data_IF_133661728447
#
_entry.id   IF_133661728447
#
_cell.length_a   1.000
_cell.length_b   1.000
_cell.length_c   1.000
_cell.angle_alpha   90.00
_cell.angle_beta   90.00
_cell.angle_gamma   90.00
#
_symmetry.space_group_name_H-M   'P 1'
#
loop_
_entity.id
_entity.type
_entity.pdbx_description
1 polymer ?
#
# COMPACT_ATOMS: atom_id res chain seq x y z
N UNK A 1 1.75 -19.63 11.51
CA UNK A 1 0.83 -18.46 11.87
C UNK A 1 -0.38 -18.36 13.16
N UNK A 2 -1.14 -19.65 12.53
CA UNK A 2 -2.32 -20.11 13.40
C UNK A 2 -2.11 -19.91 14.74
N UNK A 3 -1.35 -21.26 14.79
CA UNK A 3 -0.63 -20.95 16.03
C UNK A 3 -0.03 -19.77 17.25
N UNK A 4 0.56 -19.33 16.50
CA UNK A 4 1.10 -17.72 16.94
C UNK A 4 -0.42 -16.97 17.22
N UNK A 5 -1.26 -16.78 16.47
CA UNK A 5 -2.27 -15.91 16.67
C UNK A 5 -3.02 -16.88 18.22
N UNK A 6 -3.15 -17.70 18.20
CA UNK A 6 -3.58 -18.56 19.34
C UNK A 6 -2.91 -17.85 20.69
N UNK A 7 -2.03 -18.31 20.52
CA UNK A 7 -0.62 -17.58 21.48
C UNK A 7 -0.89 -16.15 21.85
N UNK A 8 -1.49 -15.14 20.47
CA UNK A 8 -1.55 -13.64 20.99
C UNK A 8 -2.69 -13.85 22.22
N UNK A 9 -4.38 -14.53 21.47
CA UNK A 9 -5.34 -14.32 22.13
C UNK A 9 -5.75 -15.31 23.60
N UNK A 10 -4.12 -15.89 23.78
CA UNK A 10 -3.99 -16.31 24.93
C UNK A 10 -3.49 -15.27 26.14
N UNK A 11 -4.28 -14.45 26.67
CA UNK A 11 -3.56 -13.57 28.07
C UNK A 11 -2.94 -14.49 29.00
N UNK A 12 -2.50 -15.47 29.04
CA UNK A 12 -1.63 -16.30 30.36
C UNK A 12 -0.79 -16.96 29.61
N UNK A 13 -0.53 -16.74 28.25
CA UNK A 13 0.75 -17.45 27.52
C UNK A 13 1.77 -16.97 27.59
N UNK A 14 3.02 -17.28 28.26
CA UNK A 14 4.16 -17.18 28.87
C UNK A 14 5.26 -16.29 27.89
N UNK A 15 4.98 -16.32 27.01
CA UNK A 15 5.35 -15.60 25.35
C UNK A 15 5.12 -15.26 24.47
N UNK A 16 3.46 -14.42 24.97
CA UNK A 16 2.42 -13.83 24.14
C UNK A 16 3.30 -12.82 23.73
N UNK A 17 4.30 -11.85 24.20
CA UNK A 17 4.78 -10.53 23.40
C UNK A 17 5.65 -11.20 22.47
N UNK A 18 6.30 -12.14 22.62
CA UNK A 18 7.21 -12.87 21.36
C UNK A 18 6.74 -13.00 20.26
N UNK A 19 5.52 -14.06 20.40
CA UNK A 19 4.71 -13.87 19.50
C UNK A 19 3.52 -12.79 18.96
N UNK A 20 3.37 -11.72 19.46
CA UNK A 20 2.88 -10.61 19.13
C UNK A 20 3.84 -9.58 18.19
N UNK A 21 4.98 -9.54 18.86
CA UNK A 21 6.01 -9.17 17.72
C UNK A 21 6.40 -9.79 16.92
N UNK A 22 6.59 -11.41 16.74
CA UNK A 22 6.98 -12.12 15.41
C UNK A 22 5.38 -11.74 14.29
N UNK A 23 3.79 -11.76 14.85
CA UNK A 23 3.19 -11.65 14.13
C UNK A 23 3.02 -9.96 13.59
N UNK A 24 3.53 -8.73 14.44
CA UNK A 24 3.54 -7.23 13.82
C UNK A 24 5.09 -7.40 12.69
N UNK A 25 5.61 -7.55 13.16
CA UNK A 25 6.83 -7.38 12.40
C UNK A 25 7.07 -8.38 11.19
N UNK A 26 6.39 -9.05 10.87
CA UNK A 26 6.34 -10.57 9.68
C UNK A 26 5.02 -9.70 8.70
N UNK A 27 5.49 -8.97 7.71
CA UNK A 27 5.26 -8.71 6.85
C UNK A 27 4.70 -9.49 5.46
N UNK A 28 3.71 -10.46 5.69
CA UNK A 28 3.90 -11.17 4.21
C UNK A 28 2.91 -11.03 3.33
N UNK A 29 3.91 -11.22 2.11
CA UNK A 29 3.55 -11.34 0.71
C UNK A 29 2.02 -11.91 0.95
N UNK A 30 0.65 -11.08 0.21
CA UNK A 30 -0.39 -11.28 0.21
C UNK A 30 -0.83 -12.76 -0.53
N UNK A 31 -0.06 -13.54 -1.05
CA UNK A 31 -0.43 -14.67 -1.95
C UNK A 31 0.13 -15.98 -1.26
N UNK A 32 0.71 -15.59 -0.07
CA UNK A 32 1.60 -17.17 0.54
C UNK A 32 0.04 -17.54 1.39
N UNK A 33 0.15 -19.13 2.08
CA UNK A 33 -0.93 -19.53 2.32
C UNK A 33 -0.78 -18.82 4.32
N UNK A 34 0.13 -18.41 4.57
CA UNK A 34 0.51 -17.14 6.26
C UNK A 34 0.07 -16.73 6.19
N UNK A 35 0.15 -15.45 4.64
CA UNK A 35 -0.49 -14.36 4.51
C UNK A 35 -2.39 -14.19 4.52
N UNK A 36 -2.96 -15.46 3.95
CA UNK A 36 -4.31 -15.95 4.22
C UNK A 36 -4.62 -15.50 5.63
N UNK A 37 -3.84 -16.44 6.27
CA UNK A 37 -4.37 -16.43 7.55
C UNK A 37 -4.53 -15.36 8.48
N UNK A 38 -3.09 -14.83 8.60
CA UNK A 38 -2.94 -13.39 9.02
C UNK A 38 -3.77 -12.55 8.48
N UNK A 39 -4.15 -12.03 7.00
CA UNK A 39 -5.14 -10.98 6.54
C UNK A 39 -7.12 -11.47 7.17
N UNK A 40 -6.94 -12.65 7.42
CA UNK A 40 -8.60 -13.11 8.12
C UNK A 40 -8.77 -12.61 9.32
N UNK A 41 -7.08 -12.57 10.10
CA UNK A 41 -6.88 -12.69 11.76
C UNK A 41 -7.20 -10.94 11.49
N UNK A 42 -6.46 -10.15 10.79
CA UNK A 42 -6.73 -8.61 11.04
C UNK A 42 -7.90 -8.22 10.56
N UNK A 43 -9.01 -9.41 9.43
CA UNK A 43 -10.36 -8.65 9.31
C UNK A 43 -11.28 -9.25 10.50
N UNK A 44 -10.57 -10.05 11.17
CA UNK A 44 -11.58 -10.34 12.99
C UNK A 44 -11.48 -9.37 13.50
N UNK A 45 -10.09 -8.36 13.64
CA UNK A 45 -10.07 -7.23 14.27
C UNK A 45 -10.99 -6.21 13.75
N UNK A 46 -10.95 -5.61 12.79
CA UNK A 46 -11.64 -4.72 12.00
C UNK A 46 -13.13 -4.74 12.35
N UNK A 47 -13.60 -5.57 12.29
CA UNK A 47 -14.85 -5.91 12.25
C UNK A 47 -14.73 -6.25 13.47
N UNK A 48 -14.46 -6.30 14.58
CA UNK A 48 -14.53 -6.67 15.78
C UNK A 48 -14.61 -7.93 16.81
N UNK A 49 -14.58 -9.09 15.60
CA UNK A 49 -14.81 -10.20 15.97
C UNK A 49 -14.00 -10.60 17.13
N UNK A 50 -12.53 -10.53 16.75
CA UNK A 50 -11.68 -10.64 17.71
C UNK A 50 -11.00 -9.12 18.10
N UNK A 51 -10.93 -9.13 19.26
CA UNK A 51 -10.02 -7.98 20.37
C UNK A 51 -8.45 -8.30 20.78
N UNK A 52 -7.86 -7.98 20.57
CA UNK A 52 -6.33 -7.77 20.87
C UNK A 52 -5.80 -6.49 20.75
N UNK A 53 -5.41 -5.98 22.61
CA UNK A 53 -5.21 -4.58 23.03
C UNK A 53 -4.09 -3.85 22.05
N UNK A 54 -3.35 -4.49 21.83
CA UNK A 54 -2.14 -4.01 21.34
C UNK A 54 -2.18 -3.94 20.20
N UNK A 55 -3.14 -4.48 19.30
CA UNK A 55 -3.44 -4.28 17.58
C UNK A 55 -5.00 -3.16 17.76
N UNK A 56 -4.58 -2.43 17.03
CA UNK A 56 -5.72 -1.01 16.89
C UNK A 56 -6.26 -1.47 15.64
N UNK A 57 -7.45 -1.05 15.48
CA UNK A 57 -8.41 -1.35 13.60
C UNK A 57 -7.43 -0.34 12.79
N UNK A 58 -6.90 0.63 13.06
CA UNK A 58 -5.91 1.59 12.34
C UNK A 58 -4.48 0.72 12.17
N UNK A 59 -3.90 0.18 12.94
CA UNK A 59 -2.88 -0.56 12.72
C UNK A 59 -2.82 -2.18 11.88
N UNK A 60 -4.32 -2.92 12.30
CA UNK A 60 -4.83 -3.78 11.08
C UNK A 60 -4.70 -3.41 10.17
N UNK A 61 -5.63 -2.31 9.06
CA UNK A 61 -5.50 -1.59 7.82
C UNK A 61 -4.66 -1.12 7.51
N UNK A 62 -3.44 -0.68 8.11
CA UNK A 62 -1.79 -0.59 8.32
C UNK A 62 -1.11 -1.53 7.55
N UNK A 63 -1.25 -2.82 8.23
CA UNK A 63 -0.69 -4.24 8.29
C UNK A 63 -1.32 -4.55 6.98
N UNK A 64 -2.63 -4.37 6.63
CA UNK A 64 -3.12 -5.07 5.12
C UNK A 64 -2.53 -4.11 4.35
N UNK A 65 -2.57 -3.15 4.55
CA UNK A 65 -1.94 -2.36 3.18
C UNK A 65 -0.20 -2.88 2.70
N UNK A 66 0.35 -2.95 3.75
CA UNK A 66 1.78 -3.71 3.70
C UNK A 66 2.05 -5.07 2.90
N UNK A 67 0.43 -6.00 2.94
CA UNK A 67 0.51 -7.11 2.15
C UNK A 67 0.51 -7.44 0.94
N UNK A 68 0.10 -5.97 0.38
CA UNK A 68 -0.24 -5.51 -1.20
C UNK A 68 -0.72 -6.97 -2.02
N UNK A 69 -1.84 -6.84 -2.42
CA UNK A 69 -2.08 -8.32 -2.95
C UNK A 69 -3.05 -9.00 -2.27
N UNK A 70 -3.80 -10.23 -3.22
CA UNK A 70 -3.66 -11.38 -3.19
C UNK A 70 -4.92 -11.50 -1.88
N UNK A 71 -5.01 -11.69 -0.85
CA UNK A 71 -6.01 -12.27 0.50
C UNK A 71 -5.90 -10.85 1.13
N UNK A 72 -5.19 -9.77 0.78
CA UNK A 72 -5.42 -9.00 1.66
C UNK A 72 -6.49 -7.93 0.99
N UNK A 73 -6.58 -7.96 -0.61
CA UNK A 73 -6.97 -7.35 -1.09
C UNK A 73 -8.26 -7.94 -1.18
N UNK A 74 -8.89 -9.16 -1.20
CA UNK A 74 -10.48 -10.15 -1.00
C UNK A 74 -10.57 -9.57 0.61
N UNK A 75 -9.78 -9.72 1.56
CA UNK A 75 -10.09 -8.86 2.80
C UNK A 75 -10.89 -7.49 3.10
N UNK A 76 -10.15 -6.64 2.17
CA UNK A 76 -9.98 -5.24 1.80
C UNK A 76 -11.86 -5.56 1.08
N UNK A 77 -12.15 -5.82 0.04
CA UNK A 77 -13.43 -5.85 -0.48
C UNK A 77 -14.19 -6.47 0.01
N UNK A 78 -14.43 -6.81 1.44
CA UNK A 78 -15.24 -7.92 2.28
C UNK A 78 -15.46 -6.87 2.95
N UNK A 79 -14.63 -6.09 3.61
CA UNK A 79 -14.78 -5.08 4.55
C UNK A 79 -15.72 -3.90 3.74
N UNK A 80 -14.73 -3.24 2.42
CA UNK A 80 -15.45 -2.29 1.71
C UNK A 80 -16.61 -2.49 1.52
N UNK A 81 -16.62 -3.43 0.92
CA UNK A 81 -18.54 -3.78 0.42
C UNK A 81 -19.99 -4.42 1.36
N UNK A 82 -18.83 -4.24 2.76
CA UNK A 82 -20.03 -4.38 4.41
C UNK A 82 -20.78 -3.18 4.30
N UNK A 83 -21.05 -3.48 5.40
CA UNK A 83 -22.42 -2.83 5.95
C UNK A 83 -21.77 -1.18 6.89
N UNK A 84 -20.56 -1.01 7.17
CA UNK A 84 -19.98 -0.51 8.69
C UNK A 84 -19.69 0.46 7.33
N UNK A 85 -19.89 1.81 7.36
CA UNK A 85 -19.92 3.07 5.98
C UNK A 85 -18.41 3.70 7.13
N UNK A 86 -17.93 3.65 7.95
CA UNK A 86 -16.71 3.83 8.18
C UNK A 86 -15.45 2.69 8.10
N UNK A 87 -15.85 1.98 8.42
CA UNK A 87 -14.42 0.93 7.90
C UNK A 87 -14.38 0.41 6.50
N UNK A 88 -15.56 0.89 5.95
CA UNK A 88 -15.63 0.30 4.36
C UNK A 88 -15.08 1.50 4.08
N UNK A 89 -14.99 3.16 3.88
CA UNK A 89 -13.81 4.02 3.56
C UNK A 89 -12.97 3.90 4.21
N UNK A 90 -12.13 3.48 5.01
CA UNK A 90 -10.78 3.19 5.26
C UNK A 90 -10.82 1.83 4.44
N UNK A 91 -11.35 0.90 4.26
CA UNK A 91 -10.73 -0.24 3.00
C UNK A 91 -10.66 0.11 2.12
N UNK A 92 -11.64 1.17 1.40
CA UNK A 92 -11.63 1.94 0.31
C UNK A 92 -10.52 2.69 -0.20
N UNK A 93 -9.53 3.49 0.97
CA UNK A 93 -8.74 4.29 0.75
C UNK A 93 -7.36 3.08 0.64
N UNK A 94 -7.42 2.24 1.52
CA UNK A 94 -6.30 1.20 1.08
C UNK A 94 -6.10 0.64 -0.23
N UNK A 95 -7.96 0.04 -0.45
CA UNK A 95 -7.92 -0.35 -2.34
C UNK A 95 -7.25 0.65 -3.20
N UNK A 96 -7.82 1.56 -3.28
CA UNK A 96 -7.17 2.66 -3.84
C UNK A 96 -6.10 3.14 -4.34
N UNK A 97 -4.86 2.70 -3.56
CA UNK A 97 -3.42 2.21 -3.22
C UNK A 97 -3.00 0.81 -3.89
N UNK A 98 -4.19 0.28 -4.29
CA UNK A 98 -3.93 -1.49 -5.11
C UNK A 98 -4.16 -1.20 -6.27
N UNK A 99 -2.85 -1.89 -7.52
CA UNK A 99 -3.47 -1.97 -8.50
C UNK A 99 -3.76 -3.16 -9.31
N UNK A 100 -3.51 -4.44 -8.51
CA UNK A 100 -3.90 -5.54 -8.66
C UNK A 100 -4.92 -6.20 -8.14
N UNK A 101 -5.92 -6.65 -9.09
CA UNK A 101 -7.11 -7.36 -8.25
C UNK A 101 -7.03 -8.48 -9.43
N UNK A 102 -7.51 -9.51 -8.51
CA UNK A 102 -7.96 -10.89 -8.86
C UNK A 102 -9.32 -10.98 -10.00
N UNK A 103 -9.26 -11.30 -10.95
CA UNK A 103 -10.78 -11.23 -11.90
C UNK A 103 -12.08 -11.23 -11.00
N UNK A 104 -11.88 -12.50 -10.19
CA UNK A 104 -12.81 -12.91 -8.81
C UNK A 104 -13.48 -11.38 -8.19
N UNK A 105 -12.42 -10.71 -7.23
CA UNK A 105 -12.13 -9.68 -7.05
C UNK A 105 -12.76 -8.24 -7.60
N UNK A 106 -12.35 -8.17 -9.35
CA UNK A 106 -12.94 -7.01 -10.01
C UNK A 106 -14.34 -7.69 -10.63
N UNK A 107 -14.69 -8.86 -10.93
CA UNK A 107 -17.00 -8.85 -10.89
C UNK A 107 -16.80 -8.57 -9.59
N UNK A 108 -16.50 -9.02 -8.31
CA UNK A 108 -17.31 -8.58 -7.54
C UNK A 108 -17.51 -6.71 -7.18
N UNK A 109 -16.45 -6.05 -7.36
CA UNK A 109 -16.31 -4.86 -7.24
C UNK A 109 -17.40 -4.20 -8.18
N UNK A 110 -17.12 -5.13 -10.16
CA UNK A 110 -18.09 -4.16 -10.90
C UNK A 110 -19.42 -4.30 -10.21
N UNK A 111 -19.76 -5.81 -9.74
CA UNK A 111 -21.26 -6.18 -9.40
C UNK A 111 -22.03 -4.89 -8.73
N UNK A 112 -21.46 -4.83 -7.38
CA UNK A 112 -21.62 -3.69 -6.55
C UNK A 112 -21.21 -2.02 -6.99
N UNK A 113 -20.64 -2.33 -8.17
CA UNK A 113 -20.48 -0.70 -8.71
C UNK A 113 -22.27 -0.58 -9.26
N UNK A 114 -22.22 -1.47 -10.22
CA UNK A 114 -23.31 -1.99 -11.08
C UNK A 114 -24.44 -1.57 -10.24
N UNK A 115 -24.83 -2.43 -9.02
CA UNK A 115 -26.06 -2.16 -7.92
C UNK A 115 -25.69 -0.72 -7.32
N UNK A 116 -25.05 0.42 -7.91
CA UNK A 116 -25.12 1.81 -7.04
C UNK A 116 -24.53 1.86 -5.67
N UNK A 117 -23.30 0.56 -5.17
CA UNK A 117 -22.51 0.81 -4.18
C UNK A 117 -21.30 2.16 -4.35
N UNK A 118 -21.81 3.19 -3.42
CA UNK A 118 -20.96 4.61 -3.55
C UNK A 118 -19.37 4.36 -3.17
N UNK A 119 -19.23 2.99 -1.99
CA UNK A 119 -17.41 2.82 -2.27
C UNK A 119 -17.27 2.10 -3.16
N UNK A 120 -18.04 0.98 -3.86
CA UNK A 120 -17.19 0.69 -5.47
C UNK A 120 -16.98 1.06 -6.18
N UNK A 121 -18.16 2.29 -6.34
CA UNK A 121 -18.13 3.58 -7.45
C UNK A 121 -16.45 4.21 -7.14
N UNK A 122 -15.99 4.22 -6.01
CA UNK A 122 -15.12 5.35 -5.92
C UNK A 122 -13.83 4.51 -5.91
N UNK A 123 -13.58 3.34 -5.29
CA UNK A 123 -12.60 2.27 -6.07
C UNK A 123 -12.29 1.87 -7.37
N UNK A 124 -13.35 1.77 -8.06
CA UNK A 124 -13.10 1.82 -9.74
C UNK A 124 -13.23 3.43 -10.30
N UNK A 125 -13.48 4.80 -9.97
CA UNK A 125 -12.89 6.25 -10.51
C UNK A 125 -11.51 6.04 -10.17
N UNK A 126 -10.94 5.80 -8.89
CA UNK A 126 -9.25 5.78 -8.65
C UNK A 126 -8.82 4.82 -9.61
N UNK A 127 -9.02 3.38 -10.21
CA UNK A 127 -8.34 2.99 -11.09
C UNK A 127 -8.56 3.53 -12.55
N UNK A 128 -9.77 4.02 -12.88
CA UNK A 128 -10.09 4.93 -14.22
C UNK A 128 -8.91 5.86 -14.73
N UNK A 129 -8.39 6.51 -13.08
CA UNK A 129 -7.44 7.97 -13.10
C UNK A 129 -5.87 7.40 -13.40
N UNK A 130 -5.63 6.16 -13.49
CA UNK A 130 -4.45 5.10 -13.81
C UNK A 130 -3.44 5.55 -14.96
N UNK A 131 -2.69 6.24 -15.19
CA UNK A 131 -1.87 6.40 -16.39
C UNK A 131 -2.52 6.18 -17.79
N UNK A 132 -2.74 4.59 -17.78
CA UNK A 132 -2.51 3.78 -19.08
C UNK A 132 -4.33 4.28 -19.70
N UNK A 133 -5.27 5.17 -18.44
CA UNK A 133 -6.64 5.74 -18.99
C UNK A 133 -6.48 6.84 -19.09
N UNK A 134 -5.27 7.66 -18.92
CA UNK A 134 -5.41 9.26 -18.80
C UNK A 134 -4.02 9.52 -19.89
N UNK A 135 -4.86 10.44 -21.23
CA UNK A 135 -3.84 11.25 -21.77
C UNK A 135 -2.67 12.07 -21.30
N UNK A 136 -1.42 11.59 -22.09
CA UNK A 136 -0.84 12.59 -20.97
C UNK A 136 -0.51 14.06 -21.63
N UNK A 137 0.21 14.85 -21.24
CA UNK A 137 0.41 16.08 -21.68
C UNK A 137 1.30 16.44 -22.48
N UNK A 138 1.38 17.23 -23.53
CA UNK A 138 2.15 17.54 -24.20
C UNK A 138 3.65 17.77 -23.52
N UNK A 139 4.85 17.73 -24.31
CA UNK A 139 6.15 17.49 -23.59
C UNK A 139 5.99 19.32 -23.67
N UNK A 140 6.24 20.38 -22.57
CA UNK A 140 6.68 21.36 -22.49
C UNK A 140 7.90 22.35 -23.11
N UNK A 141 7.85 23.27 -24.22
CA UNK A 141 9.16 23.58 -24.57
C UNK A 141 9.79 23.94 -22.84
N UNK A 142 9.63 24.37 -22.39
CA UNK A 142 10.12 24.59 -20.90
C UNK A 142 10.02 24.15 -19.97
N UNK A 143 10.52 23.13 -18.71
CA UNK A 143 10.34 22.29 -17.29
C UNK A 143 11.10 23.01 -16.55
N UNK A 144 10.59 23.86 -15.60
CA UNK A 144 10.87 24.47 -14.22
C UNK A 144 11.06 23.08 -13.41
N UNK A 145 12.24 23.00 -12.67
CA UNK A 145 12.78 22.05 -12.30
C UNK A 145 13.45 22.48 -10.40
N UNK A 146 13.03 21.63 -9.74
CA UNK A 146 13.20 21.80 -8.41
C UNK A 146 14.18 20.42 -7.69
N UNK A 147 15.46 20.55 -7.28
CA UNK A 147 16.39 19.75 -7.47
C UNK A 147 15.97 19.36 -5.77
N UNK A 148 16.46 17.31 -5.56
CA UNK A 148 16.35 17.28 -4.12
C UNK A 148 17.38 15.72 -4.51
N UNK A 149 17.97 16.04 -3.34
CA UNK A 149 19.07 15.01 -3.37
C UNK A 149 18.64 14.07 -2.29
N UNK A 150 18.86 12.94 -3.32
CA UNK A 150 18.39 11.43 -3.22
C UNK A 150 19.71 10.48 -2.49
N UNK A 151 20.71 11.35 -2.14
CA UNK A 151 21.35 11.14 -0.97
C UNK A 151 22.86 11.23 -1.94
N UNK A 152 24.29 10.79 -0.47
CA UNK A 152 25.36 10.68 -0.75
C UNK A 152 26.00 9.25 -1.05
N UNK A 153 26.43 9.38 -2.50
CA UNK A 153 27.41 8.36 -3.27
C UNK A 153 25.89 7.11 -4.46
N UNK A 154 26.19 5.83 -4.28
CA UNK A 154 25.37 5.43 -5.42
C UNK A 154 24.14 4.86 -4.85
N UNK A 155 22.96 6.04 -5.73
CA UNK A 155 21.49 5.37 -5.19
C UNK A 155 21.16 4.22 -6.34
N UNK A 156 20.59 3.17 -5.24
CA UNK A 156 20.40 1.76 -5.95
C UNK A 156 18.81 2.49 -6.64
N UNK A 157 18.47 1.34 -7.27
CA UNK A 157 17.15 1.26 -8.27
C UNK A 157 15.80 0.98 -7.32
N UNK A 158 16.11 0.41 -6.53
CA UNK A 158 15.01 -0.03 -5.23
C UNK A 158 15.36 0.44 -4.20
N UNK A 159 15.38 1.99 -3.96
CA UNK A 159 15.21 3.36 -3.39
C UNK A 159 14.48 4.47 -4.27
N UNK A 160 14.74 3.75 -5.30
CA UNK A 160 13.73 4.77 -6.51
C UNK A 160 12.50 3.65 -6.67
N UNK A 161 12.62 2.58 -6.88
CA UNK A 161 11.79 1.63 -7.53
C UNK A 161 11.50 0.57 -6.75
N UNK A 162 10.75 0.14 -5.61
CA UNK A 162 11.41 -0.88 -4.86
C UNK A 162 10.48 -2.35 -5.73
N UNK A 163 11.17 -3.40 -5.33
CA UNK A 163 10.68 -4.13 -6.30
C UNK A 163 9.95 -5.01 -5.62
N UNK A 164 9.63 -4.66 -4.19
CA UNK A 164 8.19 -5.63 -3.43
C UNK A 164 6.42 -4.68 -4.53
N UNK A 165 7.16 -3.39 -5.17
CA UNK A 165 5.97 -2.86 -5.33
C UNK A 165 5.71 -2.81 -6.92
N UNK A 166 6.69 -3.81 -7.56
CA UNK A 166 6.85 -3.84 -8.78
C UNK A 166 5.40 -4.33 -9.63
N UNK A 167 4.44 -4.76 -9.01
CA UNK A 167 3.17 -4.76 -9.09
C UNK A 167 2.22 -3.15 -9.58
N UNK A 168 2.68 -2.28 -9.11
CA UNK A 168 2.26 -0.92 -9.22
C UNK A 168 2.78 -0.02 -10.46
N UNK A 169 3.91 -0.81 -11.05
CA UNK A 169 4.60 0.18 -12.18
C UNK A 169 3.81 0.40 -13.39
N UNK A 170 2.88 -0.15 -13.67
CA UNK A 170 1.54 -0.22 -14.92
C UNK A 170 1.72 1.12 -14.53
N UNK A 171 0.72 1.71 -13.29
CA UNK A 171 0.47 3.05 -12.81
C UNK A 171 1.85 3.76 -12.30
N UNK A 172 2.47 4.96 -13.19
CA UNK A 172 3.58 5.66 -12.79
C UNK A 172 3.04 6.95 -12.04
N UNK A 173 1.71 7.19 -11.42
CA UNK A 173 1.68 7.63 -10.30
C UNK A 173 1.43 7.39 -9.30
N UNK A 174 0.65 6.24 -9.29
CA UNK A 174 0.75 4.96 -8.09
C UNK A 174 2.10 4.56 -7.36
N UNK A 175 3.38 4.10 -8.50
CA UNK A 175 4.36 3.66 -8.09
C UNK A 175 5.14 4.90 -8.00
N UNK A 176 5.07 5.60 -8.17
CA UNK A 176 5.33 7.06 -7.72
C UNK A 176 5.95 7.11 -6.82
N UNK A 177 4.75 7.05 -5.49
CA UNK A 177 4.23 6.69 -3.99
C UNK A 177 4.91 5.85 -3.08
N UNK A 178 5.46 5.10 -4.30
CA UNK A 178 6.52 3.72 -3.23
C UNK A 178 8.36 4.58 -2.82
N UNK A 179 8.35 5.39 -3.99
CA UNK A 179 9.38 6.49 -3.66
C UNK A 179 10.39 6.49 -2.33
N UNK A 180 11.40 6.10 -2.33
CA UNK A 180 11.98 6.17 -0.67
C UNK A 180 10.79 5.22 0.41
N UNK A 181 10.60 4.21 0.12
CA UNK A 181 9.67 4.22 1.00
C UNK A 181 10.42 3.20 2.37
N UNK A 182 10.94 2.61 1.68
CA UNK A 182 11.87 2.25 3.58
C UNK A 182 13.07 3.42 3.81
N UNK A 183 12.35 4.49 3.67
CA UNK A 183 13.01 5.88 3.64
C UNK A 183 11.98 7.10 4.28
N UNK A 184 10.89 7.06 5.28
CA UNK A 184 10.37 7.56 5.40
C UNK A 184 10.34 9.23 5.63
N UNK A 185 11.62 9.49 6.34
CA UNK A 185 11.81 10.87 6.24
C UNK A 185 12.36 11.02 5.23
N UNK A 186 13.14 10.98 4.11
CA UNK A 186 13.28 11.54 2.98
C UNK A 186 11.87 11.57 1.64
N UNK A 187 11.13 10.25 2.07
CA UNK A 187 9.96 10.28 1.27
C UNK A 187 8.87 11.43 1.66
N UNK A 188 8.87 12.21 3.03
CA UNK A 188 8.43 12.78 3.91
C UNK A 188 8.71 14.53 3.01
N UNK A 189 9.97 14.52 3.25
CA UNK A 189 11.01 15.73 2.49
C UNK A 189 10.51 15.97 1.18
N UNK A 190 10.46 15.01 0.40
CA UNK A 190 10.27 15.18 -1.36
C UNK A 190 9.02 15.25 -1.31
N UNK A 191 8.13 14.92 -0.27
CA UNK A 191 6.46 15.22 -0.62
C UNK A 191 6.61 16.60 -0.20
N UNK A 192 7.29 17.20 0.55
CA UNK A 192 7.36 18.49 0.98
C UNK A 192 7.28 19.46 0.16
N UNK A 193 8.59 19.13 -0.70
CA UNK A 193 9.34 19.91 -1.89
C UNK A 193 8.61 19.93 -2.76
N UNK A 194 7.84 18.78 -3.00
CA UNK A 194 6.55 18.58 -4.13
C UNK A 194 5.51 19.64 -3.97
N UNK A 195 5.06 19.76 -2.90
CA UNK A 195 3.91 20.55 -2.25
C UNK A 195 4.25 21.74 -2.49
N UNK A 196 5.88 22.38 -1.93
CA UNK A 196 6.33 23.61 -1.94
C UNK A 196 6.25 24.30 -3.32
N UNK A 197 6.09 23.30 -4.26
CA UNK A 197 6.50 23.85 -5.35
C UNK A 197 5.64 23.15 -6.48
N UNK A 198 4.21 23.28 -6.40
CA UNK A 198 3.48 22.63 -7.36
C UNK A 198 3.70 22.99 -8.84
N UNK A 199 4.03 23.69 -9.36
CA UNK A 199 4.51 24.14 -10.60
C UNK A 199 5.74 23.56 -11.35
N UNK A 200 6.64 23.17 -10.24
CA UNK A 200 7.79 22.47 -10.91
C UNK A 200 8.06 21.27 -10.53
N UNK A 201 8.76 20.30 -11.37
CA UNK A 201 9.13 18.92 -11.24
C UNK A 201 10.35 18.75 -10.34
N UNK A 202 10.35 17.66 -9.73
CA UNK A 202 11.32 17.41 -8.87
C UNK A 202 12.62 16.31 -9.62
N UNK A 203 13.41 17.07 -9.70
CA UNK A 203 15.10 16.40 -10.50
C UNK A 203 16.09 15.26 -8.85
N UNK A 204 15.88 14.22 -9.52
CA UNK A 204 16.70 13.70 -8.45
C UNK A 204 17.52 13.77 -8.41
N UNK A 205 18.97 13.70 -7.94
CA UNK A 205 20.54 13.98 -7.72
C UNK A 205 20.59 13.25 -6.70
N UNK A 206 22.20 12.44 -7.08
CA UNK A 206 23.03 11.86 -6.19
C UNK A 206 24.55 12.65 -5.99
N UNK A 207 24.40 12.74 -4.66
CA UNK A 207 25.86 13.85 -3.99
C UNK A 207 27.21 12.66 -4.05
N UNK A 208 28.28 13.19 -5.33
CA UNK A 208 29.50 12.01 -5.61
C UNK A 208 29.41 10.71 -5.48
N UNK A 209 28.28 10.52 -6.38
CA UNK A 209 27.26 8.65 -6.82
C UNK A 209 26.60 8.64 -8.38
N UNK A 210 26.18 7.51 -8.28
CA UNK A 210 25.39 6.92 -9.70
C UNK A 210 24.07 6.81 -8.81
N UNK A 211 23.05 7.98 -10.25
CA UNK A 211 21.85 7.10 -10.11
C UNK A 211 21.25 6.10 -10.56
N UNK A 212 20.72 5.28 -10.03
CA UNK A 212 20.10 4.16 -10.27
C UNK A 212 20.87 2.92 -10.10
N UNK A 213 21.98 2.75 -9.48
CA UNK A 213 22.97 1.10 -9.42
C UNK A 213 22.04 0.21 -9.21
N UNK A 214 22.72 -0.83 -9.47
CA UNK A 214 22.07 -2.15 -8.68
C UNK A 214 21.21 -3.00 -10.25
N UNK A 215 20.08 -3.65 -9.80
CA UNK A 215 19.39 -4.53 -10.56
C UNK A 215 19.05 -3.79 -12.13
N UNK A 216 19.47 -3.99 -13.50
CA UNK A 216 18.86 -3.84 -14.14
C UNK A 216 17.29 -4.01 -14.43
N UNK A 217 16.27 -3.46 -14.09
CA UNK A 217 14.99 -3.80 -14.08
C UNK A 217 14.24 -2.85 -15.24
#
# INVERSE_FOLDING_TARGET
LSEIILQIKDSNYLYREDSLDFFIYNVLPGTTSAAVVKSKFLKEIIIGESVVDEISVEFAFEQLSHMKGGSSVEVLLDIALGKDVSKAEQAAKVLKTQVFLYEADTNRLEKAFNAGNSIARKIIESYSKAEFFTKLPDIPEEIKIVTFVAGIGDISTDLLSPGGDAHSRSDRQLHGQCMFEHNKEQQKELLALQAKHPDKRVMLIAEKGTMGVGSSR
#
